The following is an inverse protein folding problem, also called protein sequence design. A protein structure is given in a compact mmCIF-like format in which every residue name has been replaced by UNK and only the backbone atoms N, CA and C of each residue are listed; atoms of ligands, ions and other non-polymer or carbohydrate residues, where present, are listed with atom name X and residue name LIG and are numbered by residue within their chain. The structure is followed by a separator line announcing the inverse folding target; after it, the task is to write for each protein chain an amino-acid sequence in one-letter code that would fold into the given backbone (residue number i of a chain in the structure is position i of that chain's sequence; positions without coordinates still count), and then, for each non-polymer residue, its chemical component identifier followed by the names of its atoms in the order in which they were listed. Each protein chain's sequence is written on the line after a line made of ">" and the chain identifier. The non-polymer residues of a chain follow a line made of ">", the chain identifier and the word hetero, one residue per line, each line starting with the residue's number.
data_IF_893543567559
#
_entry.id   IF_893543567559
#
_cell.length_a   1.000
_cell.length_b   1.000
_cell.length_c   1.000
_cell.angle_alpha   90.00
_cell.angle_beta   90.00
_cell.angle_gamma   90.00
#
_symmetry.space_group_name_H-M   'P 1'
#
loop_
_entity.id
_entity.type
_entity.pdbx_description
1 polymer ?
#
# COMPACT_ATOMS: atom_id res chain seq x y z
N UNK A 1 7.49 16.57 5.29
CA UNK A 1 9.28 16.43 4.61
C UNK A 1 10.19 15.95 5.25
N UNK A 2 10.49 15.30 4.69
CA UNK A 2 12.11 14.63 5.57
C UNK A 2 12.65 15.89 6.74
N UNK A 3 13.63 15.24 7.14
CA UNK A 3 14.22 16.21 8.55
C UNK A 3 15.49 16.96 7.36
N UNK A 4 15.70 16.46 6.18
CA UNK A 4 16.90 17.22 5.77
C UNK A 4 16.12 17.85 4.76
N UNK A 5 15.32 18.04 3.93
CA UNK A 5 13.91 18.79 3.30
C UNK A 5 13.83 20.13 4.39
N UNK A 6 12.92 20.36 5.89
CA UNK A 6 13.15 21.23 6.39
C UNK A 6 14.62 21.59 6.95
N UNK A 7 15.45 21.42 7.05
CA UNK A 7 17.23 21.84 7.26
C UNK A 7 16.83 22.67 5.93
N UNK A 8 16.52 22.50 4.95
CA UNK A 8 16.87 23.08 3.59
C UNK A 8 15.57 25.04 3.84
N UNK A 9 14.44 24.41 3.91
CA UNK A 9 13.34 25.04 4.53
C UNK A 9 13.62 26.25 5.42
N UNK A 10 14.45 25.72 6.54
CA UNK A 10 14.80 27.09 7.51
C UNK A 10 16.03 27.48 7.33
N UNK A 11 17.24 26.70 6.63
CA UNK A 11 18.24 27.40 5.82
C UNK A 11 17.62 28.63 4.90
N UNK A 12 16.46 28.43 3.79
CA UNK A 12 16.74 29.32 3.01
C UNK A 12 16.18 30.68 3.93
N UNK A 13 15.32 30.58 4.59
CA UNK A 13 14.62 31.72 5.65
C UNK A 13 15.27 32.46 6.32
N UNK A 14 16.65 31.68 6.30
CA UNK A 14 17.98 32.55 7.02
C UNK A 14 17.23 32.14 9.10
N UNK A 15 16.79 30.94 9.01
CA UNK A 15 16.51 30.50 10.43
C UNK A 15 17.63 29.54 11.51
N UNK A 16 17.44 29.69 12.49
CA UNK A 16 18.97 28.47 12.86
C UNK A 16 18.78 27.18 12.52
N UNK A 17 19.49 26.35 12.75
CA UNK A 17 19.59 24.82 12.09
C UNK A 17 18.37 23.91 13.22
N UNK A 18 18.38 23.97 14.53
CA UNK A 18 17.83 23.92 14.82
C UNK A 18 16.13 23.64 15.26
N UNK A 19 15.63 25.09 14.61
CA UNK A 19 14.66 24.77 14.18
C UNK A 19 13.70 23.93 12.89
N UNK A 20 14.44 23.12 12.27
CA UNK A 20 14.10 22.06 11.67
C UNK A 20 13.41 20.81 12.27
N UNK A 21 14.24 20.72 13.42
CA UNK A 21 13.55 19.25 14.49
C UNK A 21 12.14 20.19 15.46
N UNK A 22 12.52 21.36 15.23
CA UNK A 22 11.34 22.23 16.12
C UNK A 22 10.08 22.07 15.39
N UNK A 23 10.02 22.74 14.24
CA UNK A 23 9.04 22.08 12.97
C UNK A 23 8.60 20.75 12.50
N UNK A 24 9.10 19.79 12.83
CA UNK A 24 9.25 17.89 12.64
C UNK A 24 8.67 17.48 13.74
N UNK A 25 9.01 17.69 15.26
CA UNK A 25 8.51 17.89 16.75
C UNK A 25 6.93 18.29 16.19
N UNK A 26 6.59 19.60 16.40
CA UNK A 26 5.36 20.22 15.95
C UNK A 26 4.21 19.36 14.56
N UNK A 27 4.76 19.22 13.66
CA UNK A 27 4.18 18.13 12.71
C UNK A 27 3.79 16.99 12.87
N UNK A 28 4.92 16.46 13.47
CA UNK A 28 4.73 14.65 13.64
C UNK A 28 4.12 13.97 15.20
N UNK A 29 4.81 14.28 16.03
CA UNK A 29 4.82 14.70 17.59
C UNK A 29 3.51 15.12 17.63
N UNK A 30 3.30 16.31 17.45
CA UNK A 30 2.31 17.11 17.75
C UNK A 30 1.23 17.20 16.99
N UNK A 31 1.05 17.32 15.70
CA UNK A 31 0.38 16.96 14.63
C UNK A 31 -0.60 17.97 14.64
N UNK A 32 0.00 19.06 14.61
CA UNK A 32 -1.01 20.64 14.33
C UNK A 32 -1.58 21.05 13.55
N UNK A 33 -2.40 21.50 13.28
CA UNK A 33 -3.31 21.54 11.60
C UNK A 33 -2.83 23.11 10.98
N UNK A 34 -1.82 24.49 12.32
CA UNK A 34 -2.09 25.26 11.27
C UNK A 34 -0.14 25.53 12.18
N UNK A 35 0.53 26.84 11.29
CA UNK A 35 1.72 27.21 11.77
C UNK A 35 1.85 27.86 12.96
N UNK A 36 0.84 28.70 13.17
CA UNK A 36 0.52 29.08 13.81
C UNK A 36 0.98 28.83 15.42
N UNK A 37 0.33 27.39 15.31
CA UNK A 37 0.61 26.61 16.87
C UNK A 37 1.98 26.19 17.00
N UNK A 38 2.79 26.22 16.42
CA UNK A 38 4.12 26.11 16.72
C UNK A 38 4.80 27.27 17.68
N UNK A 39 4.29 27.18 18.83
CA UNK A 39 4.09 28.58 19.89
C UNK A 39 6.11 28.40 20.44
N UNK A 40 6.69 27.59 20.02
CA UNK A 40 8.16 27.59 20.76
C UNK A 40 9.46 27.97 19.56
N UNK A 41 8.62 28.76 18.69
CA UNK A 41 9.23 29.29 17.17
C UNK A 41 8.53 30.89 17.54
N UNK A 42 9.85 32.01 16.64
CA UNK A 42 9.03 33.30 17.07
C UNK A 42 8.02 34.11 15.87
N UNK A 43 6.99 34.46 16.36
CA UNK A 43 6.27 35.04 15.50
C UNK A 43 6.34 35.60 14.18
N UNK A 44 7.53 36.19 14.27
CA UNK A 44 8.32 36.23 12.87
C UNK A 44 8.60 35.22 12.11
N UNK A 45 9.29 34.09 13.03
CA UNK A 45 9.53 32.24 11.79
C UNK A 45 8.37 32.33 11.73
N UNK A 46 7.54 32.41 12.64
CA UNK A 46 5.90 31.73 12.08
C UNK A 46 5.54 32.26 10.88
N UNK A 47 5.34 33.55 10.90
CA UNK A 47 5.33 34.20 9.52
C UNK A 47 5.24 34.24 8.28
N UNK A 48 6.98 34.47 8.17
CA UNK A 48 7.80 33.44 7.45
C UNK A 48 7.79 32.28 7.10
N UNK A 49 7.49 31.47 7.36
CA UNK A 49 6.64 30.21 7.70
C UNK A 49 5.30 30.01 6.47
N UNK A 50 4.44 31.04 7.36
CA UNK A 50 3.17 30.54 6.62
C UNK A 50 3.25 31.05 5.39
N UNK A 51 3.74 32.18 5.22
CA UNK A 51 4.24 33.22 3.95
C UNK A 51 4.43 32.13 2.75
N UNK A 52 4.94 30.81 2.81
CA UNK A 52 5.51 30.40 1.64
C UNK A 52 5.03 28.43 1.82
N UNK A 53 4.19 28.25 3.18
CA UNK A 53 4.08 26.85 3.52
C UNK A 53 2.57 26.81 4.48
N UNK A 54 2.37 25.62 4.25
CA UNK A 54 0.80 25.26 4.89
C UNK A 54 1.29 23.81 5.68
N UNK A 55 0.82 23.36 6.72
CA UNK A 55 0.23 22.49 6.71
C UNK A 55 -0.54 21.26 6.13
N UNK A 56 0.16 20.61 5.28
CA UNK A 56 -0.86 20.10 4.14
C UNK A 56 -1.87 18.76 4.78
N UNK A 57 -2.69 18.78 5.50
CA UNK A 57 -3.43 17.84 6.32
C UNK A 57 -4.84 18.55 5.98
N UNK A 58 -5.16 17.58 4.60
CA UNK A 58 -6.76 17.59 4.20
C UNK A 58 -7.88 16.52 4.77
N UNK A 59 -9.09 16.43 5.73
CA UNK A 59 -9.86 16.26 5.04
C UNK A 59 -10.51 15.02 4.20
N UNK A 60 -10.79 13.82 4.12
CA UNK A 60 -11.45 13.44 3.10
C UNK A 60 -12.38 13.80 2.72
N UNK A 61 -12.62 14.03 1.78
CA UNK A 61 -14.18 14.65 0.68
C UNK A 61 -15.20 13.69 0.50
N UNK A 62 -14.99 12.40 1.14
CA UNK A 62 -16.44 11.29 1.03
C UNK A 62 -16.09 10.01 2.10
N UNK A 63 -17.02 9.42 2.32
CA UNK A 63 -16.77 8.32 3.18
C UNK A 63 -17.77 7.10 3.06
N UNK A 64 -17.44 5.95 2.89
CA UNK A 64 -18.42 5.18 2.77
C UNK A 64 -18.08 3.94 3.98
N UNK A 65 -19.20 3.06 4.72
CA UNK A 65 -19.29 2.32 5.70
C UNK A 65 -19.49 0.91 5.57
N UNK A 66 -18.71 0.09 5.73
CA UNK A 66 -19.42 -1.50 5.77
C UNK A 66 -20.35 -1.55 6.41
N UNK A 67 -21.01 -2.43 6.74
CA UNK A 67 -21.79 -3.56 7.95
C UNK A 67 -20.52 -4.27 8.83
N UNK A 68 -19.54 -4.71 7.88
CA UNK A 68 -18.09 -5.23 8.83
C UNK A 68 -17.17 -4.03 9.90
N UNK A 69 -17.59 -2.92 9.55
CA UNK A 69 -16.96 -2.19 10.14
C UNK A 69 -15.93 -1.17 9.34
N UNK A 70 -15.80 -1.65 8.30
CA UNK A 70 -14.73 -1.35 6.72
C UNK A 70 -15.15 -0.10 6.74
N UNK A 71 -14.05 0.90 6.80
CA UNK A 71 -14.49 2.25 5.78
C UNK A 71 -13.31 2.22 5.02
N UNK A 72 -14.20 3.11 3.85
CA UNK A 72 -13.43 3.63 2.84
C UNK A 72 -13.58 5.37 2.18
N UNK A 73 -12.53 5.68 2.14
CA UNK A 73 -12.17 7.05 2.21
C UNK A 73 -11.65 7.58 0.87
N UNK A 74 -12.23 8.83 0.50
CA UNK A 74 -12.43 9.08 -0.83
C UNK A 74 -11.15 10.80 -0.51
N UNK A 75 -10.13 10.63 -0.93
CA UNK A 75 -8.99 12.06 -0.72
C UNK A 75 -8.95 12.82 -2.33
N UNK A 76 -9.12 14.17 -2.00
CA UNK A 76 -8.66 15.10 -3.45
C UNK A 76 -7.38 14.99 -3.32
N UNK A 77 -6.40 14.33 -4.46
CA UNK A 77 -4.98 15.28 -4.61
C UNK A 77 -4.72 17.01 -4.84
N UNK A 78 -3.72 17.48 -4.28
CA UNK A 78 -3.22 18.57 -4.51
C UNK A 78 -3.46 18.91 -6.25
N UNK A 79 -3.69 17.98 -7.25
CA UNK A 79 -3.22 18.19 -8.48
C UNK A 79 -5.64 18.43 -9.03
N UNK A 80 -6.47 17.60 -8.22
CA UNK A 80 -7.96 17.56 -7.94
C UNK A 80 -8.21 16.33 -8.61
N UNK A 81 -7.13 15.38 -8.85
CA UNK A 81 -7.65 14.10 -8.52
C UNK A 81 -8.13 13.39 -7.83
N UNK A 82 -8.53 12.12 -7.78
CA UNK A 82 -9.19 11.30 -6.20
C UNK A 82 -8.31 10.06 -5.90
N UNK A 83 -7.76 9.86 -5.00
CA UNK A 83 -7.34 8.38 -4.06
C UNK A 83 -8.25 7.83 -3.16
N UNK A 84 -8.39 6.72 -3.20
CA UNK A 84 -9.44 6.34 -2.25
C UNK A 84 -8.49 5.46 -0.67
N UNK A 85 -8.88 5.12 0.31
CA UNK A 85 -8.14 4.94 1.52
C UNK A 85 -9.15 3.95 1.96
N UNK A 86 -8.71 2.77 2.69
CA UNK A 86 -9.13 1.63 3.39
C UNK A 86 -8.99 1.72 4.77
N UNK A 87 -9.80 2.10 5.36
CA UNK A 87 -9.82 1.52 6.92
C UNK A 87 -10.40 0.29 7.61
N UNK A 88 -9.61 -0.80 8.23
CA UNK A 88 -9.63 -1.98 8.29
C UNK A 88 -9.80 -2.62 10.08
N UNK A 89 -10.91 -2.27 10.37
CA UNK A 89 -10.66 -2.34 12.14
C UNK A 89 -11.25 -4.24 11.73
N UNK A 90 -10.08 -4.96 12.76
CA UNK A 90 -10.12 -6.45 13.38
C UNK A 90 -9.72 -6.77 14.90
N UNK A 91 -10.63 -6.68 15.55
CA UNK A 91 -10.78 -6.69 16.69
C UNK A 91 -9.59 -5.57 17.47
N UNK A 92 -8.74 -5.87 18.67
CA UNK A 92 -7.66 -5.00 18.90
C UNK A 92 -6.64 -4.12 17.89
N UNK A 93 -6.33 -4.14 16.25
CA UNK A 93 -6.13 -3.67 15.22
C UNK A 93 -7.36 -3.51 14.69
N UNK A 94 -6.06 -2.02 14.24
CA UNK A 94 -6.76 -1.44 12.72
C UNK A 94 -5.53 -1.68 11.31
N UNK A 95 -6.00 -1.21 10.49
CA UNK A 95 -5.17 -1.60 9.53
C UNK A 95 -5.24 -0.53 8.11
N UNK A 96 -4.59 0.39 8.09
CA UNK A 96 -4.87 1.21 7.03
C UNK A 96 -4.46 0.61 5.68
N UNK A 97 -5.43 0.08 4.50
CA UNK A 97 -4.78 0.38 3.06
C UNK A 97 -4.75 1.86 2.81
N UNK A 98 -3.51 1.86 1.96
CA UNK A 98 -3.11 3.39 1.90
C UNK A 98 -2.91 3.13 0.19
N UNK A 99 -3.17 4.03 -0.61
CA UNK A 99 -2.64 4.25 -2.11
C UNK A 99 -1.62 4.25 -2.11
N UNK A 100 -0.97 4.66 -3.30
CA UNK A 100 0.90 5.37 -3.72
C UNK A 100 0.45 6.32 -4.91
N UNK A 101 -0.18 5.99 -5.93
CA UNK A 101 -1.01 6.66 -7.18
C UNK A 101 -2.07 6.94 -7.63
N UNK A 102 -3.01 7.68 -8.33
CA UNK A 102 -3.68 7.52 -8.87
C UNK A 102 -3.89 6.95 -10.45
N UNK A 103 -5.15 5.45 -10.19
CA UNK A 103 -4.61 4.65 -10.85
C UNK A 103 -3.69 3.90 -11.06
N UNK A 104 -3.27 2.93 -12.16
CA UNK A 104 -2.12 2.17 -11.93
C UNK A 104 -1.91 1.63 -13.71
N UNK A 105 -0.23 1.94 -13.70
CA UNK A 105 0.23 1.10 -15.36
C UNK A 105 0.10 -0.18 -15.48
N UNK A 106 -0.15 -1.02 -13.92
CA UNK A 106 0.42 -2.75 -14.49
C UNK A 106 -0.35 -2.89 -15.39
N UNK A 107 -2.33 -2.76 -15.35
CA UNK A 107 -2.87 -3.22 -15.95
C UNK A 107 -3.25 -4.86 -15.44
N UNK A 108 -3.23 -4.74 -14.30
CA UNK A 108 -3.61 -6.41 -14.16
C UNK A 108 -5.23 -6.48 -14.37
N UNK A 109 -5.69 -7.28 -15.27
CA UNK A 109 -6.50 -7.92 -15.34
C UNK A 109 -7.74 -7.96 -14.61
N UNK A 110 -8.06 -8.65 -13.30
CA UNK A 110 -8.23 -8.53 -11.99
C UNK A 110 -8.43 -7.60 -11.10
N UNK A 111 -7.75 -6.21 -12.00
CA UNK A 111 -7.50 -5.12 -10.38
C UNK A 111 -8.44 -3.96 -11.55
N UNK A 112 -9.56 -3.52 -10.63
CA UNK A 112 -9.93 -2.03 -10.80
C UNK A 112 -9.56 -0.73 -11.18
N UNK A 113 -8.35 -0.63 -10.27
CA UNK A 113 -7.18 0.09 -10.58
C UNK A 113 -6.67 0.32 -11.64
N UNK A 114 -5.81 -0.83 -12.24
CA UNK A 114 -5.15 -1.56 -13.32
C UNK A 114 -5.93 -1.10 -14.71
N UNK A 115 -7.22 -1.52 -14.70
CA UNK A 115 -8.55 -0.87 -16.06
C UNK A 115 -8.69 0.54 -15.43
N UNK A 116 -8.98 1.03 -14.76
CA UNK A 116 -8.83 2.67 -14.61
C UNK A 116 -7.59 3.56 -15.45
N UNK A 117 -6.66 3.05 -15.55
CA UNK A 117 -4.94 3.18 -16.16
C UNK A 117 -4.38 4.46 -15.04
N UNK A 118 -3.49 4.79 -15.56
CA UNK A 118 -2.53 5.68 -14.59
C UNK A 118 -3.00 7.33 -14.90
N UNK A 119 -3.03 8.00 -13.69
CA UNK A 119 -3.02 9.29 -14.00
C UNK A 119 -1.77 10.32 -13.38
N UNK A 120 -1.77 10.14 -11.78
CA UNK A 120 -0.53 10.61 -11.62
C UNK A 120 -0.14 9.79 -10.36
N UNK A 121 1.30 10.00 -9.90
CA UNK A 121 1.86 9.41 -8.55
C UNK A 121 1.44 10.73 -7.46
N UNK A 122 1.30 9.88 -6.02
CA UNK A 122 1.11 10.37 -5.32
C UNK A 122 2.51 10.83 -4.35
N UNK A 123 2.46 12.08 -4.04
CA UNK A 123 3.47 12.59 -3.26
C UNK A 123 3.44 12.39 -1.54
N UNK A 124 4.71 12.26 -1.10
CA UNK A 124 5.02 11.71 0.30
C UNK A 124 3.83 12.51 0.75
N UNK A 125 3.51 13.86 1.10
CA UNK A 125 2.58 14.33 1.84
C UNK A 125 0.85 13.72 1.52
N UNK A 126 0.91 13.58 0.37
CA UNK A 126 -0.90 12.76 0.08
C UNK A 126 -0.76 11.63 -0.22
N UNK A 127 0.62 10.75 0.65
CA UNK A 127 0.50 9.40 0.84
C UNK A 127 0.17 9.75 2.67
N UNK A 128 1.16 10.11 3.35
CA UNK A 128 1.07 10.56 4.68
C UNK A 128 -0.95 11.47 4.86
N UNK A 129 -1.35 11.92 4.30
CA UNK A 129 -2.47 13.11 4.49
C UNK A 129 -3.64 11.69 4.51
N UNK A 130 -3.57 10.54 3.80
CA UNK A 130 -4.08 9.59 3.96
C UNK A 130 -4.37 8.88 5.01
N UNK A 131 -2.76 8.66 5.74
CA UNK A 131 -3.04 7.69 7.10
C UNK A 131 -3.24 8.37 8.62
N UNK A 132 -2.88 9.93 8.22
CA UNK A 132 -3.27 10.95 9.37
C UNK A 132 -4.62 11.92 9.67
N UNK A 133 -5.15 11.63 8.57
CA UNK A 133 -6.55 12.42 7.98
C UNK A 133 -7.60 11.31 7.81
N UNK A 134 -7.81 9.93 8.10
CA UNK A 134 -8.75 8.95 8.17
C UNK A 134 -9.16 9.13 9.80
N UNK A 135 -10.58 9.27 10.12
CA UNK A 135 -11.75 9.57 11.12
C UNK A 135 -10.79 7.74 11.49
N UNK A 136 -9.97 8.05 13.19
CA UNK A 136 -10.07 6.77 14.02
C UNK A 136 -8.15 6.56 13.74
N UNK A 137 -7.54 6.83 13.36
CA UNK A 137 -6.10 7.11 12.47
C UNK A 137 -5.48 6.79 14.29
N UNK A 138 -6.20 7.54 14.86
CA UNK A 138 -5.07 6.78 16.23
C UNK A 138 -5.00 5.30 16.73
N UNK A 139 -6.34 5.27 16.27
CA UNK A 139 -6.49 3.77 16.79
C UNK A 139 -5.66 2.66 15.74
N UNK A 140 -4.91 3.08 14.36
CA UNK A 140 -3.92 2.68 13.32
C UNK A 140 -2.68 1.84 14.28
N UNK A 141 -3.05 0.30 13.99
CA UNK A 141 -1.75 -0.39 14.30
C UNK A 141 -1.16 -0.74 13.29
N UNK A 142 -1.42 -0.85 11.53
CA UNK A 142 -0.68 -1.45 11.07
C UNK A 142 -1.07 -0.63 9.47
N UNK A 143 -0.11 -0.63 8.42
CA UNK A 143 -0.30 0.28 7.00
C UNK A 143 0.34 -0.82 5.93
N UNK A 144 -0.82 -0.87 5.00
CA UNK A 144 -0.33 -1.66 3.93
C UNK A 144 -0.61 -0.68 2.56
N UNK A 145 1.16 -0.61 1.40
CA UNK A 145 0.37 0.13 0.59
C UNK A 145 0.40 -0.96 -0.36
N UNK A 146 -1.43 -1.37 -0.28
CA UNK A 146 -1.89 -2.61 -1.26
C UNK A 146 -3.17 -1.53 -1.75
N UNK A 147 -3.44 -0.12 -1.48
CA UNK A 147 -4.14 0.31 -2.21
C UNK A 147 -4.16 0.68 -3.94
N UNK A 148 -4.07 1.80 -4.45
CA UNK A 148 -4.47 2.37 -5.47
C UNK A 148 -2.85 2.58 -5.94
N UNK A 149 -2.68 2.12 -7.51
CA UNK A 149 -0.95 2.12 -7.65
C UNK A 149 -0.41 1.05 -7.41
N UNK A 150 1.29 1.05 -8.17
CA UNK A 150 2.15 0.15 -8.11
C UNK A 150 3.34 1.24 -7.28
N UNK A 151 3.38 0.72 -5.64
CA UNK A 151 4.49 1.55 -4.86
C UNK A 151 5.93 1.70 -5.72
N UNK A 152 6.52 0.60 -6.29
CA UNK A 152 8.03 0.49 -6.96
C UNK A 152 8.22 1.22 -8.37
N UNK A 153 6.80 1.98 -8.80
CA UNK A 153 6.56 3.07 -9.68
C UNK A 153 6.98 4.14 -9.20
N UNK A 154 6.45 4.67 -7.90
CA UNK A 154 6.16 5.51 -7.68
C UNK A 154 7.34 5.81 -5.98
N UNK A 155 8.48 5.14 -6.58
CA UNK A 155 9.14 4.52 -4.96
C UNK A 155 10.14 6.20 -4.34
N UNK A 156 10.55 7.00 -5.07
CA UNK A 156 10.80 8.23 -4.36
C UNK A 156 10.12 8.76 -3.19
N UNK A 157 8.51 9.21 -3.61
CA UNK A 157 8.05 9.76 -2.74
C UNK A 157 7.34 8.54 -1.46
N UNK A 158 7.47 7.39 -1.75
CA UNK A 158 6.84 5.80 -1.26
C UNK A 158 8.32 6.10 0.18
N UNK A 159 9.45 6.20 -0.35
CA UNK A 159 10.69 5.89 0.37
C UNK A 159 10.67 7.43 1.63
N UNK A 160 9.96 8.31 0.80
CA UNK A 160 9.70 9.29 1.90
C UNK A 160 8.99 9.55 2.74
N UNK A 161 7.86 9.14 2.52
CA UNK A 161 6.64 8.47 3.83
C UNK A 161 7.48 7.57 4.59
N UNK A 162 7.64 6.39 4.02
CA UNK A 162 8.40 4.94 5.12
C UNK A 162 9.16 5.87 5.69
N UNK A 163 10.09 6.88 5.38
CA UNK A 163 11.64 7.61 6.03
C UNK A 163 10.41 8.42 7.04
N UNK A 164 9.72 8.85 7.23
CA UNK A 164 8.97 9.79 7.87
C UNK A 164 7.98 9.44 8.88
N UNK A 165 7.48 7.91 8.29
CA UNK A 165 6.70 7.19 8.95
C UNK A 165 7.60 6.43 10.15
N UNK A 166 9.00 6.26 9.65
CA UNK A 166 9.86 5.39 10.68
C UNK A 166 10.69 6.06 11.56
N UNK A 167 11.07 7.12 11.41
CA UNK A 167 12.24 7.95 12.05
C UNK A 167 11.95 8.50 13.11
N UNK A 168 12.88 8.68 14.11
CA UNK A 168 12.96 9.03 15.42
C UNK A 168 12.51 10.93 15.27
N UNK A 169 12.93 11.55 14.40
CA UNK A 169 11.94 12.91 13.98
C UNK A 169 10.30 12.95 13.50
N UNK A 170 9.89 11.79 12.86
CA UNK A 170 8.78 11.34 12.43
C UNK A 170 7.83 10.78 13.44
N UNK A 171 6.78 10.02 12.62
CA UNK A 171 5.72 9.67 13.42
C UNK A 171 6.58 8.11 14.26
N UNK A 172 7.53 7.36 14.10
CA UNK A 172 8.69 6.64 15.41
C UNK A 172 7.45 5.24 14.73
N UNK A 173 7.31 4.75 13.68
CA UNK A 173 6.33 3.84 13.48
C UNK A 173 7.42 2.77 13.51
N UNK A 174 7.02 1.13 14.12
CA UNK A 174 7.81 0.28 13.85
C UNK A 174 7.89 -0.09 12.28
N UNK A 175 8.92 -0.25 11.76
CA UNK A 175 8.94 -0.78 10.32
C UNK A 175 8.18 -2.55 10.12
N UNK A 176 8.09 -3.20 11.29
CA UNK A 176 7.37 -3.94 11.06
C UNK A 176 5.55 -4.19 11.13
N UNK A 177 4.95 -2.83 11.32
CA UNK A 177 4.15 -2.47 11.15
C UNK A 177 3.31 -1.75 9.53
N UNK A 178 4.87 -2.14 8.87
CA UNK A 178 4.15 -1.24 7.67
C UNK A 178 4.67 -2.45 6.52
N UNK A 179 3.58 -2.85 5.85
CA UNK A 179 3.78 -3.88 4.51
C UNK A 179 3.66 -2.79 3.42
N UNK A 180 4.41 -3.17 2.47
CA UNK A 180 4.71 -2.62 1.02
C UNK A 180 4.23 -4.07 -0.48
N UNK A 181 3.23 -3.68 -1.07
CA UNK A 181 3.24 -4.82 -1.83
C UNK A 181 3.34 -4.51 -3.05
N UNK A 182 4.54 -5.12 -3.91
CA UNK A 182 4.70 -4.65 -5.29
C UNK A 182 4.29 -5.92 -6.33
N UNK A 183 3.95 -5.67 -7.48
CA UNK A 183 3.74 -6.69 -8.61
C UNK A 183 5.83 -7.43 -8.97
N UNK A 184 6.44 -6.86 -8.51
CA UNK A 184 8.07 -6.89 -8.61
C UNK A 184 8.90 -6.33 -9.61
N UNK A 185 8.62 -4.72 -9.50
CA UNK A 185 9.31 -4.28 -10.59
C UNK A 185 11.05 -4.13 -10.23
N UNK A 186 11.80 -4.78 -11.18
CA UNK A 186 13.24 -4.91 -10.49
C UNK A 186 14.20 -3.92 -9.99
N UNK A 187 13.63 -2.86 -10.50
CA UNK A 187 14.83 -1.29 -9.91
C UNK A 187 14.58 -1.16 -8.57
N UNK A 188 12.80 -1.16 -8.51
CA UNK A 188 12.36 -0.69 -7.09
C UNK A 188 12.25 -1.47 -6.17
N UNK A 189 11.93 -3.02 -6.71
CA UNK A 189 12.28 -4.25 -5.61
C UNK A 189 13.47 -4.21 -5.04
N UNK A 190 14.91 -4.32 -6.21
CA UNK A 190 15.86 -4.62 -5.83
C UNK A 190 16.83 -3.05 -4.53
N UNK A 191 15.83 -2.02 -4.94
CA UNK A 191 16.24 -0.49 -3.98
C UNK A 191 15.52 -0.97 -2.77
N UNK A 192 13.95 -1.57 -2.75
CA UNK A 192 13.70 -1.58 -1.66
C UNK A 192 13.92 -2.76 -0.55
N UNK A 193 14.27 -3.44 -0.98
CA UNK A 193 15.58 -4.87 -0.68
C UNK A 193 16.58 -4.23 0.17
N UNK A 194 17.68 -3.06 -0.52
CA UNK A 194 18.45 -2.81 0.43
C UNK A 194 18.49 -1.56 1.28
N UNK A 195 17.46 -0.70 1.46
CA UNK A 195 17.07 0.44 1.81
C UNK A 195 16.18 0.21 2.71
N UNK A 196 14.98 -0.78 2.52
CA UNK A 196 13.90 -0.22 3.75
C UNK A 196 13.60 -1.75 4.21
N UNK A 197 13.78 -1.62 5.93
CA UNK A 197 13.21 -2.77 6.55
C UNK A 197 12.16 -2.86 7.08
N UNK A 198 11.05 -2.33 5.70
CA UNK A 198 9.35 -2.61 6.35
C UNK A 198 9.21 -3.27 5.62
N UNK A 199 8.19 -4.29 5.92
CA UNK A 199 7.78 -5.64 5.45
C UNK A 199 7.41 -5.88 3.82
N UNK A 200 7.68 -6.78 3.53
CA UNK A 200 7.60 -7.28 1.65
C UNK A 200 6.22 -7.66 0.99
N UNK A 201 5.62 -7.80 0.28
CA UNK A 201 4.44 -8.61 -0.12
C UNK A 201 4.97 -8.45 -1.52
N UNK A 202 5.10 -9.59 -2.32
CA UNK A 202 5.02 -9.96 -3.98
C UNK A 202 3.51 -10.03 -4.29
N UNK A 203 2.74 -9.87 -4.93
CA UNK A 203 1.54 -9.59 -6.01
C UNK A 203 2.24 -10.98 -7.03
N UNK A 204 2.16 -12.28 -6.26
CA UNK A 204 2.35 -13.65 -6.99
C UNK A 204 1.36 -14.06 -8.17
N UNK A 205 -0.12 -14.33 -7.27
CA UNK A 205 -1.27 -14.86 -7.90
C UNK A 205 -1.06 -16.15 -8.79
N UNK A 206 -0.46 -16.08 -9.88
CA UNK A 206 0.17 -17.71 -10.09
C UNK A 206 1.45 -17.75 -10.31
N UNK A 207 1.73 -19.61 -9.68
CA UNK A 207 3.34 -19.56 -9.87
C UNK A 207 3.84 -20.29 -11.06
N UNK A 208 2.98 -19.89 -12.27
CA UNK A 208 3.05 -20.60 -13.72
C UNK A 208 3.70 -19.13 -14.58
N UNK A 209 4.65 -18.99 -15.51
CA UNK A 209 5.04 -17.14 -15.80
C UNK A 209 3.97 -17.16 -17.13
N UNK A 210 3.54 -18.44 -17.41
CA UNK A 210 2.29 -18.35 -18.86
C UNK A 210 1.31 -17.31 -18.61
N UNK A 211 0.67 -18.37 -16.96
CA UNK A 211 -0.04 -17.43 -16.59
C UNK A 211 -0.27 -16.60 -15.69
N UNK A 212 0.75 -16.09 -15.51
CA UNK A 212 1.05 -15.08 -15.07
C UNK A 212 0.84 -13.92 -15.95
N UNK A 213 1.26 -13.91 -16.61
CA UNK A 213 1.49 -13.04 -17.89
C UNK A 213 0.32 -12.68 -18.24
N UNK A 214 -0.71 -13.72 -18.63
CA UNK A 214 -1.85 -13.24 -19.04
C UNK A 214 -2.76 -12.49 -18.23
N UNK A 215 -2.73 -12.71 -16.48
CA UNK A 215 -3.01 -11.92 -15.81
C UNK A 215 -2.70 -10.59 -15.23
N UNK A 216 -0.99 -10.41 -15.45
CA UNK A 216 -0.67 -9.50 -14.81
C UNK A 216 0.58 -9.22 -16.07
N UNK A 217 0.20 -8.57 -16.86
CA UNK A 217 1.58 -7.56 -18.05
C UNK A 217 3.01 -7.72 -17.33
N UNK A 218 2.79 -7.17 -16.02
CA UNK A 218 4.02 -6.61 -15.17
C UNK A 218 5.35 -7.94 -15.65
N UNK A 219 4.48 -9.41 -15.79
CA UNK A 219 5.89 -10.60 -15.76
C UNK A 219 6.87 -10.52 -16.70
N UNK A 220 6.22 -9.75 -17.95
CA UNK A 220 7.25 -9.73 -19.30
C UNK A 220 8.05 -8.78 -18.78
N UNK A 221 8.23 -7.96 -18.12
CA UNK A 221 8.92 -7.06 -17.51
C UNK A 221 10.09 -7.54 -16.99
N UNK A 222 9.75 -8.03 -15.54
CA UNK A 222 10.50 -8.79 -14.60
C UNK A 222 9.78 -10.13 -14.36
N UNK A 223 10.15 -11.73 -14.47
CA UNK A 223 9.30 -12.60 -14.72
C UNK A 223 9.42 -12.78 -13.03
N UNK A 224 8.51 -13.73 -12.60
CA UNK A 224 8.63 -14.14 -11.28
C UNK A 224 9.79 -15.11 -10.50
N UNK A 225 10.24 -15.86 -11.84
CA UNK A 225 11.16 -16.55 -11.56
C UNK A 225 12.68 -15.69 -11.06
N UNK A 226 12.72 -14.86 -11.59
CA UNK A 226 13.95 -13.56 -11.21
C UNK A 226 14.00 -12.79 -10.02
N UNK A 227 12.27 -12.58 -9.85
CA UNK A 227 12.16 -12.19 -8.45
C UNK A 227 12.27 -13.16 -7.36
N UNK A 228 11.97 -14.62 -7.40
CA UNK A 228 12.23 -15.23 -6.42
C UNK A 228 13.86 -15.76 -6.13
N UNK A 229 14.68 -15.51 -7.42
CA UNK A 229 16.51 -15.57 -7.70
C UNK A 229 16.41 -14.39 -6.93
N UNK A 230 16.00 -13.23 -6.84
CA UNK A 230 16.71 -11.99 -6.34
C UNK A 230 15.88 -11.85 -4.81
N UNK A 231 14.87 -12.67 -4.33
CA UNK A 231 14.55 -12.77 -2.74
C UNK A 231 15.34 -13.70 -2.18
N UNK A 232 15.85 -14.88 -2.72
CA UNK A 232 16.89 -15.78 -2.17
C UNK A 232 18.09 -15.24 -1.88
N UNK A 233 18.47 -13.69 -2.50
CA UNK A 233 19.83 -13.27 -2.13
C UNK A 233 19.58 -12.62 -0.49
N UNK A 234 18.27 -12.17 0.03
CA UNK A 234 18.29 -11.81 1.09
C UNK A 234 17.75 -12.73 2.37
N UNK A 235 17.96 -11.85 3.40
CA UNK A 235 17.13 -12.36 4.81
C UNK A 235 16.15 -12.30 5.19
N UNK A 236 14.87 -13.08 5.71
CA UNK A 236 13.68 -12.57 6.04
C UNK A 236 13.07 -13.19 6.96
N UNK A 237 14.23 -13.85 7.82
CA UNK A 237 13.94 -14.49 9.15
C UNK A 237 13.96 -13.60 10.43
N UNK A 238 14.67 -12.45 10.77
CA UNK A 238 14.97 -11.24 11.53
C UNK A 238 13.70 -10.08 11.71
N UNK A 239 14.21 -9.03 10.96
CA UNK A 239 13.95 -7.81 10.90
C UNK A 239 12.19 -7.52 9.71
N UNK A 240 12.46 -8.19 8.56
CA UNK A 240 11.43 -7.96 7.39
C UNK A 240 11.07 -9.23 6.96
N UNK A 241 9.55 -9.70 7.32
CA UNK A 241 8.67 -10.69 7.23
C UNK A 241 8.60 -10.05 5.22
N UNK A 242 8.67 -11.28 4.84
CA UNK A 242 8.13 -11.72 3.06
C UNK A 242 6.84 -12.72 3.02
N UNK A 243 6.05 -11.96 1.91
CA UNK A 243 4.75 -12.41 1.91
C UNK A 243 4.38 -12.55 0.55
N UNK A 244 3.52 -13.34 -0.26
CA UNK A 244 3.00 -13.58 -1.05
C UNK A 244 1.86 -13.75 -1.08
N UNK A 245 1.48 -12.66 -1.90
CA UNK A 245 -0.50 -12.54 -2.08
C UNK A 245 -1.12 -13.64 -3.26
N UNK A 246 -1.95 -14.00 -3.37
CA UNK A 246 -2.67 -14.93 -4.12
C UNK A 246 -4.17 -14.97 -3.81
N UNK A 247 -4.37 -13.92 -5.15
CA UNK A 247 -5.81 -14.02 -5.17
C UNK A 247 -6.27 -15.49 -6.12
N UNK A 248 -7.18 -16.38 -5.62
CA UNK A 248 -7.60 -17.75 -6.18
C UNK A 248 -8.59 -17.28 -7.47
N UNK A 249 -8.59 -17.79 -8.00
CA UNK A 249 -9.51 -17.62 -9.71
C UNK A 249 -9.96 -18.89 -9.88
N UNK A 250 -11.53 -19.03 -9.85
CA UNK A 250 -12.10 -20.59 -10.18
C UNK A 250 -11.68 -21.09 -11.15
N UNK A 251 -10.80 -21.70 -11.68
CA UNK A 251 -10.48 -23.11 -12.50
C UNK A 251 -9.40 -22.90 -13.13
N UNK A 252 -8.56 -21.66 -12.95
CA UNK A 252 -7.59 -20.81 -13.35
C UNK A 252 -6.52 -21.07 -12.62
N UNK A 253 -5.92 -20.77 -11.42
CA UNK A 253 -5.27 -20.95 -10.39
C UNK A 253 -5.66 -21.95 -9.01
N UNK A 254 -6.43 -22.53 -9.16
CA UNK A 254 -7.03 -22.90 -7.80
C UNK A 254 -6.50 -24.69 -7.63
N UNK A 255 -5.97 -25.13 -8.65
CA UNK A 255 -6.11 -26.41 -8.68
C UNK A 255 -4.85 -26.90 -7.72
N UNK A 256 -4.83 -28.69 -7.62
CA UNK A 256 -3.81 -29.06 -6.87
C UNK A 256 -2.50 -29.09 -7.67
N UNK A 257 -2.52 -28.87 -8.55
CA UNK A 257 -1.43 -28.77 -9.36
C UNK A 257 -0.64 -27.21 -9.23
N UNK A 258 -1.37 -26.58 -9.14
CA UNK A 258 -1.17 -24.78 -8.89
C UNK A 258 -0.33 -24.87 -7.50
N UNK A 259 -0.89 -25.49 -6.91
CA UNK A 259 -0.80 -25.78 -5.31
C UNK A 259 0.85 -26.34 -5.43
N UNK A 260 1.03 -27.64 -5.91
CA UNK A 260 2.23 -28.31 -5.80
C UNK A 260 3.26 -27.09 -6.74
N UNK A 261 3.10 -26.60 -8.21
CA UNK A 261 3.73 -25.42 -8.54
C UNK A 261 4.59 -24.10 -7.55
N UNK A 262 3.33 -24.12 -7.12
CA UNK A 262 3.84 -22.69 -6.21
C UNK A 262 4.53 -23.48 -4.52
N UNK A 263 4.58 -24.34 -4.10
CA UNK A 263 5.28 -24.88 -3.13
C UNK A 263 6.35 -25.09 -3.80
N UNK A 264 6.56 -25.45 -5.17
CA UNK A 264 7.89 -25.73 -5.21
C UNK A 264 8.94 -24.32 -5.68
N UNK A 265 8.09 -23.29 -6.32
CA UNK A 265 8.80 -22.38 -6.81
C UNK A 265 9.09 -21.45 -5.24
N UNK A 266 8.28 -21.78 -4.23
CA UNK A 266 8.87 -20.99 -2.88
C UNK A 266 9.68 -21.53 -1.96
N UNK A 267 10.02 -23.12 -2.50
CA UNK A 267 10.86 -24.13 -1.70
C UNK A 267 12.45 -23.11 -0.96
N UNK A 268 12.76 -23.49 0.64
CA UNK A 268 13.66 -22.59 1.04
C UNK A 268 13.66 -21.33 0.91
N UNK A 269 12.61 -20.73 0.64
CA UNK A 269 12.44 -19.30 0.95
C UNK A 269 11.91 -18.87 2.27
N UNK A 270 12.29 -18.66 3.68
CA UNK A 270 11.14 -17.93 4.69
C UNK A 270 10.42 -16.79 4.32
N UNK A 271 9.11 -17.52 4.25
CA UNK A 271 7.92 -16.73 3.59
C UNK A 271 6.93 -17.58 4.03
N UNK A 272 5.82 -16.35 3.51
CA UNK A 272 4.02 -16.77 3.94
C UNK A 272 3.49 -16.36 2.65
N UNK A 273 2.07 -16.94 2.41
CA UNK A 273 1.59 -17.07 1.47
C UNK A 273 -0.07 -16.50 1.94
N UNK A 274 -0.74 -15.56 1.68
CA UNK A 274 -1.58 -14.98 2.11
C UNK A 274 -2.83 -15.26 0.68
N UNK A 275 -3.98 -16.17 0.46
CA UNK A 275 -4.50 -16.60 -0.27
C UNK A 275 -5.95 -15.29 0.13
N UNK A 276 -6.52 -14.98 -1.17
CA UNK A 276 -7.32 -14.20 -1.26
C UNK A 276 -8.42 -14.12 -2.09
N UNK A 277 -9.65 -14.76 -1.54
CA UNK A 277 -10.98 -14.58 -2.58
C UNK A 277 -10.94 -13.56 -3.47
N UNK A 278 -11.11 -14.43 -5.03
CA UNK A 278 -11.53 -12.90 -5.82
C UNK A 278 -12.49 -12.23 -5.91
N UNK A 279 -12.87 -11.12 -5.98
CA UNK A 279 -14.17 -10.68 -6.31
C UNK A 279 -14.53 -10.07 -7.62
N UNK A 280 -15.25 -10.20 -7.89
CA UNK A 280 -15.68 -9.82 -9.17
C UNK A 280 -15.80 -8.81 -9.93
N UNK A 281 -15.29 -8.06 -10.94
CA UNK A 281 -15.09 -6.59 -11.02
C UNK A 281 -16.07 -6.85 -12.82
N UNK A 282 -16.20 -5.61 -13.01
CA UNK A 282 -17.14 -5.55 -14.37
C UNK A 282 -16.03 -6.17 -15.52
N UNK A 283 -16.74 -6.20 -16.55
CA UNK A 283 -15.53 -7.08 -17.81
C UNK A 283 -14.83 -7.61 -17.49
N UNK A 284 -15.16 -8.69 -16.59
CA UNK A 284 -13.66 -10.03 -16.24
C UNK A 284 -14.71 -11.11 -16.34
N UNK A 285 -14.59 -12.02 -17.29
CA UNK A 285 -15.74 -13.01 -16.95
C UNK A 285 -14.55 -14.17 -16.28
N UNK A 286 -13.74 -14.01 -15.27
CA UNK A 286 -12.67 -14.86 -13.85
C UNK A 286 -14.15 -15.49 -13.19
N UNK A 287 -14.26 -16.25 -12.73
CA UNK A 287 -14.94 -17.12 -11.68
C UNK A 287 -14.33 -16.66 -10.30
N UNK A 288 -14.98 -16.50 -9.12
CA UNK A 288 -14.39 -17.11 -7.99
C UNK A 288 -14.01 -18.46 -7.65
N UNK A 289 -12.94 -18.67 -6.78
CA UNK A 289 -12.76 -19.91 -6.38
C UNK A 289 -13.95 -20.13 -5.28
N UNK A 290 -14.03 -21.38 -5.05
CA UNK A 290 -14.67 -21.94 -4.15
C UNK A 290 -14.20 -22.01 -2.97
N UNK A 291 -15.19 -22.28 -1.39
CA UNK A 291 -14.47 -22.54 -0.41
C UNK A 291 -13.81 -24.13 -0.26
N UNK A 292 -14.33 -25.04 -1.00
CA UNK A 292 -13.98 -26.23 -0.97
C UNK A 292 -12.38 -26.51 -1.28
N UNK A 293 -11.97 -25.45 -2.67
CA UNK A 293 -10.78 -25.57 -3.13
C UNK A 293 -9.43 -24.70 -2.28
N UNK A 294 -9.89 -23.78 -1.78
CA UNK A 294 -8.97 -23.13 -0.95
C UNK A 294 -8.46 -23.43 0.18
N UNK A 295 -9.38 -24.18 1.05
CA UNK A 295 -8.82 -25.04 2.77
C UNK A 295 -8.03 -26.34 1.85
N UNK A 296 -8.21 -26.75 1.16
CA UNK A 296 -7.17 -28.16 0.67
C UNK A 296 -5.54 -27.40 -0.06
N UNK A 297 -6.22 -26.30 -0.94
CA UNK A 297 -4.65 -25.33 -1.18
C UNK A 297 -3.80 -24.68 0.00
N UNK A 298 -4.83 -24.31 1.04
CA UNK A 298 -3.85 -23.78 1.92
C UNK A 298 -2.83 -24.73 3.17
N UNK A 299 -3.99 -25.90 3.20
CA UNK A 299 -3.02 -27.40 3.91
C UNK A 299 -1.82 -27.90 2.83
N UNK A 300 -1.92 -27.89 1.35
CA UNK A 300 -0.89 -28.12 1.53
C UNK A 300 0.16 -27.61 1.29
N UNK A 301 -0.15 -26.06 1.12
CA UNK A 301 1.38 -25.32 1.41
C UNK A 301 1.87 -25.48 2.68
N UNK A 302 0.88 -25.58 3.41
CA UNK A 302 1.26 -24.97 5.15
C UNK A 302 2.14 -26.73 5.49
N UNK A 303 1.50 -27.86 5.02
CA UNK A 303 2.08 -29.26 4.84
C UNK A 303 3.33 -29.16 4.08
N UNK A 304 4.06 -28.49 3.54
CA UNK A 304 4.97 -28.35 2.62
C UNK A 304 6.18 -27.70 3.11
N UNK A 305 5.99 -26.77 4.66
CA UNK A 305 6.55 -25.74 5.56
C UNK A 305 6.24 -24.74 4.84
N UNK A 306 5.22 -23.84 4.36
CA UNK A 306 5.23 -22.81 3.89
C UNK A 306 3.67 -21.91 5.01
N UNK A 307 3.86 -20.99 5.85
CA UNK A 307 2.87 -20.58 6.57
C UNK A 307 1.74 -19.79 5.34
N UNK A 308 0.62 -20.45 5.41
CA UNK A 308 -0.54 -19.96 4.38
C UNK A 308 -1.68 -19.47 5.14
N UNK A 309 -2.26 -18.38 4.67
CA UNK A 309 -3.68 -17.74 5.70
C UNK A 309 -4.88 -17.86 4.40
N UNK A 310 -5.71 -18.11 4.77
CA UNK A 310 -7.03 -17.55 4.14
C UNK A 310 -7.13 -15.92 4.16
N UNK A 311 -7.13 -14.74 3.87
CA UNK A 311 -7.88 -13.62 3.85
C UNK A 311 -9.36 -13.42 4.33
N UNK A 312 -9.76 -13.20 5.50
CA UNK A 312 -10.73 -12.51 5.29
C UNK A 312 -11.11 -11.68 4.34
N UNK A 313 -12.15 -11.63 3.35
CA UNK A 313 -12.97 -10.25 2.55
C UNK A 313 -13.24 -9.21 3.68
N UNK A 314 -13.25 -8.22 3.54
CA UNK A 314 -13.49 -6.81 4.24
C UNK A 314 -13.78 -6.01 3.34
N UNK A 315 -15.68 -5.18 3.33
CA UNK A 315 -15.87 -4.26 3.06
C UNK A 315 -16.34 -4.41 1.39
N UNK A 316 -16.55 -5.58 0.83
CA UNK A 316 -17.48 -6.10 -0.02
C UNK A 316 -18.63 -5.24 -0.76
N UNK A 317 -19.11 -5.01 0.30
CA UNK A 317 -20.80 -3.76 -0.17
C UNK A 317 -20.25 -2.64 -0.23
N UNK A 318 -19.01 -2.23 -0.09
CA UNK A 318 -18.84 -0.81 -0.64
C UNK A 318 -17.40 -1.12 -1.43
N UNK A 319 -17.29 -1.95 -2.25
CA UNK A 319 -16.17 -2.13 -3.22
C UNK A 319 -15.05 -1.64 -2.14
N UNK A 320 -14.68 -2.05 -1.19
CA UNK A 320 -13.25 -1.58 -0.87
C UNK A 320 -12.41 -2.99 -0.45
N UNK A 321 -12.62 -3.86 -1.40
CA UNK A 321 -11.99 -5.28 -0.55
C UNK A 321 -10.89 -4.98 -2.08
N UNK A 322 -9.65 -6.06 -2.04
CA UNK A 322 -8.39 -6.16 -2.64
C UNK A 322 -8.78 -5.96 -4.49
N UNK A 323 -8.23 -5.07 -5.21
CA UNK A 323 -8.36 -4.94 -6.22
C UNK A 323 -9.86 -4.22 -6.69
N UNK A 324 -10.54 -3.74 -5.54
CA UNK A 324 -12.10 -2.94 -6.40
C UNK A 324 -11.84 -1.93 -6.47
N UNK A 325 -10.21 -0.96 -5.53
CA UNK A 325 -10.57 0.91 -5.62
C UNK A 325 -10.82 1.42 -7.05
N UNK A 326 -11.54 1.75 -7.45
CA UNK A 326 -11.04 3.12 -8.37
C UNK A 326 -12.08 4.69 -8.09
N UNK A 327 -11.50 5.35 -8.79
CA UNK A 327 -12.18 6.59 -8.60
C UNK A 327 -12.92 6.98 -10.41
N UNK A 328 -12.84 5.88 -10.88
CA UNK A 328 -13.24 5.93 -12.40
C UNK A 328 -15.11 6.76 -12.02
N UNK A 329 -15.74 6.00 -11.15
CA UNK A 329 -17.20 6.54 -11.08
C UNK A 329 -17.31 7.79 -10.86
N UNK A 330 -16.13 9.19 -10.32
CA UNK A 330 -16.68 10.20 -10.55
C UNK A 330 -15.66 11.08 -11.23
N UNK A 331 -15.43 10.39 -12.22
CA UNK A 331 -14.73 11.18 -13.91
C UNK A 331 -16.18 10.87 -14.68
N UNK A 332 -17.28 10.64 -14.07
CA UNK A 332 -18.84 10.80 -15.03
C UNK A 332 -18.75 9.28 -15.70
N UNK A 333 -18.10 8.02 -15.70
CA UNK A 333 -18.02 6.77 -16.19
C UNK A 333 -18.94 6.55 -14.97
N UNK A 334 -20.10 6.37 -15.46
CA UNK A 334 -21.10 5.38 -15.02
C UNK A 334 -20.90 3.65 -15.05
N UNK A 335 -19.93 3.10 -13.99
CA UNK A 335 -19.77 1.61 -14.41
C UNK A 335 -21.14 1.02 -13.56
N UNK A 336 -21.74 0.74 -14.89
CA UNK A 336 -22.61 -0.29 -14.77
C UNK A 336 -22.04 -1.27 -13.96
N UNK A 337 -22.75 -1.43 -12.53
CA UNK A 337 -22.86 -2.85 -12.31
C UNK A 337 -24.15 -3.45 -12.15
N UNK A 338 -24.68 -3.87 -13.63
CA UNK A 338 -25.41 -4.98 -13.45
C UNK A 338 -25.42 -6.24 -13.41
#
# INVERSE_FOLDING_TARGET
>A
MTLAELKQVVASLGMPSFTAKQIASWMYDKQVAEIDEMTNLSVKNRQLLAERYCIGNSAPVDGQHSVDGTAKYLFRTSAGDYVETVYIPDGDRATLCVSSQVGCKMNCRFCMTGKQGFQASLTATEILNQIYSVPGHENLTNIVFMGQGEPMDNLDEVFRALEILTADYGYKWSPKRITVSTVGLRKGLKRFLDESECHLAISLHAPIPELRLSMMPAEKAFPIEEIIELLRQYNFSHQRRLSFEYIMFGGLNDTPTHAKQLASLLKGLDCRVNLIRFHKIPNVDIPPTVEDRMMPFRDYLTNHGIFTTIRASRGEDIFAACGLLSTAKQEGVELNFG
#
